data_IF_985633923622
#
_entry.id   IF_985633923622
#
_cell.length_a   1.000
_cell.length_b   1.000
_cell.length_c   1.000
_cell.angle_alpha   90.00
_cell.angle_beta   90.00
_cell.angle_gamma   90.00
#
_symmetry.space_group_name_H-M   'P 1'
#
loop_
_entity.id
_entity.type
_entity.pdbx_description
1 polymer ?
#
# COMPACT_ATOMS: atom_id res chain seq x y z
N UNK A 1 2.45 9.50 25.13
CA UNK A 1 2.38 9.72 23.68
C UNK A 1 1.83 10.61 23.18
N UNK A 2 2.49 11.64 21.93
CA UNK A 2 1.32 12.34 21.18
C UNK A 2 1.38 11.60 19.48
N UNK A 3 0.59 11.90 19.17
CA UNK A 3 0.42 11.41 17.13
C UNK A 3 1.26 12.73 16.80
N UNK A 4 2.27 11.77 15.45
CA UNK A 4 3.27 12.93 15.11
C UNK A 4 2.84 13.32 13.80
N UNK A 5 2.24 11.96 12.76
CA UNK A 5 1.57 12.79 11.39
C UNK A 5 0.83 11.19 11.13
N UNK A 6 0.06 11.42 10.42
CA UNK A 6 -0.42 10.81 9.09
C UNK A 6 0.64 10.49 8.30
N UNK A 7 1.41 8.95 8.04
CA UNK A 7 2.66 8.76 6.98
C UNK A 7 1.86 8.09 5.71
N UNK A 8 0.53 7.52 5.84
CA UNK A 8 0.02 7.48 4.58
C UNK A 8 -1.55 6.42 5.08
N UNK A 9 -1.94 6.46 3.40
CA UNK A 9 -3.53 5.53 3.75
C UNK A 9 -3.22 4.52 2.60
N UNK A 10 -3.57 3.49 3.05
CA UNK A 10 -3.58 2.25 1.96
C UNK A 10 -4.81 2.31 1.63
N UNK A 11 -5.09 1.46 0.17
CA UNK A 11 -5.84 1.18 -0.31
C UNK A 11 -5.71 0.07 -1.19
N UNK A 12 -7.15 -0.63 -0.99
CA UNK A 12 -6.69 -2.25 -1.71
C UNK A 12 -7.78 -2.11 -2.99
N UNK A 13 -6.55 -2.06 -4.30
CA UNK A 13 -7.42 -1.89 -5.63
C UNK A 13 -7.07 -3.30 -6.52
N UNK A 14 -8.43 -3.66 -7.73
CA UNK A 14 -8.24 -4.69 -8.13
C UNK A 14 -7.12 -4.84 -9.74
N UNK A 15 -6.70 -3.65 -9.65
CA UNK A 15 -5.95 -3.04 -10.35
C UNK A 15 -4.98 -1.83 -10.08
N UNK A 16 -3.43 -2.39 -10.02
CA UNK A 16 -2.56 -1.33 -9.33
C UNK A 16 -1.85 -0.55 -10.78
N UNK A 17 -2.04 -0.80 -11.96
CA UNK A 17 -1.35 -0.05 -12.77
C UNK A 17 -2.51 0.98 -13.44
N UNK A 18 -3.86 0.86 -13.33
CA UNK A 18 -4.84 1.40 -13.69
C UNK A 18 -4.78 2.23 -12.22
N UNK A 19 -4.80 2.19 -11.09
CA UNK A 19 -4.70 3.03 -9.90
C UNK A 19 -3.82 3.79 -9.65
N UNK A 20 -2.85 3.70 -10.25
CA UNK A 20 -1.12 4.09 -10.21
C UNK A 20 -1.67 5.63 -11.56
N UNK A 21 -1.72 4.86 -12.34
CA UNK A 21 -2.15 5.97 -13.19
C UNK A 21 -3.07 7.20 -13.43
N UNK A 22 -4.39 6.53 -12.35
CA UNK A 22 -5.22 7.83 -12.14
C UNK A 22 -5.02 8.54 -11.14
N UNK A 23 -4.00 8.20 -10.00
CA UNK A 23 -3.87 9.28 -9.28
C UNK A 23 -2.43 9.68 -9.54
N UNK A 24 -1.72 9.64 -10.15
CA UNK A 24 -0.45 10.18 -11.23
C UNK A 24 -1.54 11.37 -11.97
N UNK A 25 -2.81 11.08 -12.48
CA UNK A 25 -3.08 12.18 -13.61
C UNK A 25 -4.01 13.21 -12.44
N UNK A 26 -3.80 12.48 -11.54
CA UNK A 26 -4.88 13.67 -10.19
C UNK A 26 -3.59 14.41 -9.82
N UNK A 27 -1.84 14.57 -10.30
CA UNK A 27 -1.11 15.26 -9.84
C UNK A 27 -0.06 14.36 -8.42
N UNK A 28 -0.22 13.23 -8.16
CA UNK A 28 0.49 12.20 -7.44
C UNK A 28 1.76 12.07 -8.26
N UNK A 29 2.91 11.61 -7.57
CA UNK A 29 4.06 11.35 -8.40
C UNK A 29 4.29 10.00 -7.46
N UNK A 30 4.55 9.21 -8.30
CA UNK A 30 4.66 7.78 -8.10
C UNK A 30 5.87 7.74 -7.54
N UNK A 31 6.19 7.03 -6.39
CA UNK A 31 7.64 6.49 -5.28
C UNK A 31 8.06 5.24 -5.58
N UNK A 32 7.43 4.68 -5.97
CA UNK A 32 7.78 2.77 -6.16
C UNK A 32 6.87 1.99 -6.01
N UNK A 33 7.55 0.63 -6.63
CA UNK A 33 6.56 -0.56 -6.32
C UNK A 33 7.24 -1.27 -5.70
N UNK A 34 6.68 -2.45 -4.52
CA UNK A 34 7.25 -3.22 -4.14
C UNK A 34 6.38 -4.55 -3.84
N UNK A 35 6.60 -5.66 -4.04
CA UNK A 35 6.23 -7.41 -3.95
C UNK A 35 6.60 -7.13 -2.27
N UNK A 36 5.15 -7.57 -1.75
CA UNK A 36 5.44 -7.92 -0.16
C UNK A 36 4.56 -9.12 0.40
N UNK A 37 5.62 -9.85 0.66
CA UNK A 37 5.43 -10.86 1.16
C UNK A 37 5.86 -11.87 2.81
N UNK A 38 5.02 -12.70 3.47
CA UNK A 38 5.75 -13.58 4.52
C UNK A 38 5.20 -13.08 5.75
N UNK A 39 6.11 -14.00 7.11
CA UNK A 39 5.10 -13.90 8.11
C UNK A 39 5.20 -12.34 8.67
N UNK A 40 6.27 -11.76 8.42
CA UNK A 40 5.94 -10.32 9.12
C UNK A 40 5.07 -9.07 8.42
N UNK A 41 4.15 -9.60 7.25
CA UNK A 41 3.18 -8.86 7.06
C UNK A 41 1.95 -9.58 7.49
N UNK A 42 1.66 -10.86 7.49
CA UNK A 42 0.36 -11.77 7.83
C UNK A 42 0.28 -11.48 9.58
N UNK A 43 1.31 -11.25 10.45
CA UNK A 43 1.17 -10.93 11.39
C UNK A 43 0.98 -9.21 11.47
N UNK A 44 1.12 -8.46 10.91
CA UNK A 44 0.53 -7.49 10.51
C UNK A 44 -1.09 -7.42 10.23
N UNK A 45 -1.46 -7.66 9.50
CA UNK A 45 -2.54 -8.17 8.83
C UNK A 45 -3.73 -8.79 9.29
N UNK A 46 -2.81 -9.93 10.21
CA UNK A 46 -4.01 -11.05 10.74
C UNK A 46 -4.60 -12.13 9.77
N UNK A 47 -3.89 -12.47 8.50
CA UNK A 47 -3.82 -13.47 7.55
C UNK A 47 -2.49 -13.96 7.31
N UNK A 48 -3.00 -15.19 7.13
CA UNK A 48 -2.30 -16.10 6.23
C UNK A 48 -2.09 -15.97 5.13
N UNK A 49 -0.84 -16.23 4.62
CA UNK A 49 -0.01 -16.24 3.16
C UNK A 49 -0.63 -15.06 2.80
N UNK A 50 0.31 -13.98 3.02
CA UNK A 50 -0.45 -12.44 2.54
C UNK A 50 0.44 -12.42 1.45
N UNK A 51 0.03 -11.61 0.15
CA UNK A 51 1.50 -11.80 -0.70
C UNK A 51 0.67 -10.41 -1.70
N UNK A 52 1.25 -9.25 -1.63
CA UNK A 52 0.80 -7.49 -2.42
C UNK A 52 2.05 -6.96 -3.09
#
# INVERSE_FOLDING_TARGET
MAIQRMEHVGIVVEDLAAATAFFVALGLTFQGEAFVEGGWVDRVIGLEGVRA
#
